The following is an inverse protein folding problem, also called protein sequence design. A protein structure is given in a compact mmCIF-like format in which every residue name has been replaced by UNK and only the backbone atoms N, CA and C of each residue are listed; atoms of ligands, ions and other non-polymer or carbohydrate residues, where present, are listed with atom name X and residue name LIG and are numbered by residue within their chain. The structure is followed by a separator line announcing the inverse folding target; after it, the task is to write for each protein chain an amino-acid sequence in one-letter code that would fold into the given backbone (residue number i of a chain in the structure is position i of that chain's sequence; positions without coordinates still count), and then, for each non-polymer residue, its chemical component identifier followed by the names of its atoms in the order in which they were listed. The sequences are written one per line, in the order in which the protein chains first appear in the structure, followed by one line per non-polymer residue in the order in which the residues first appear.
data_IF_588424121182
#
_entry.id   IF_588424121182
#
_cell.length_a   1.000
_cell.length_b   1.000
_cell.length_c   1.000
_cell.angle_alpha   90.00
_cell.angle_beta   90.00
_cell.angle_gamma   90.00
#
_symmetry.space_group_name_H-M   'P 1'
#
loop_
_entity.id
_entity.type
_entity.pdbx_description
1 polymer ?
#
# COMPACT_ATOMS: atom_id res chain seq x y z
N UNK A 1 -0.30 2.30 2.85
CA UNK A 1 -0.72 1.33 2.22
C UNK A 1 -1.71 1.06 2.73
N UNK A 2 -2.44 0.28 1.78
CA UNK A 2 -4.04 -0.56 1.75
C UNK A 2 -3.73 -1.79 0.75
N UNK A 3 -3.97 -2.83 1.16
CA UNK A 3 -4.02 -4.27 0.08
C UNK A 3 -5.60 -4.67 -0.05
N UNK A 4 -6.23 -5.08 -0.66
CA UNK A 4 -7.64 -5.20 -0.70
C UNK A 4 -7.68 -6.10 -2.34
N UNK A 5 -8.95 -7.23 -2.16
CA UNK A 5 -9.53 -7.55 -3.36
C UNK A 5 -10.02 -6.68 -4.53
N UNK A 6 -10.33 -5.94 -3.71
CA UNK A 6 -10.94 -4.81 -4.44
C UNK A 6 -10.21 -3.36 -4.10
N UNK A 7 -9.12 -3.13 -5.77
CA UNK A 7 -8.94 -1.75 -5.68
C UNK A 7 -9.51 -0.40 -5.06
N UNK A 8 -10.53 -0.67 -5.37
CA UNK A 8 -11.70 0.66 -4.99
C UNK A 8 -11.42 1.32 -3.43
N UNK A 9 -11.61 -0.36 -2.92
CA UNK A 9 -11.62 -0.13 -1.60
C UNK A 9 -9.83 -0.10 -1.09
N UNK A 10 -9.16 -0.70 -1.53
CA UNK A 10 -7.82 0.07 -0.93
C UNK A 10 -7.56 1.46 -0.89
N UNK A 11 -7.64 1.84 -2.57
CA UNK A 11 -7.84 3.12 -2.51
C UNK A 11 -8.81 4.33 -1.57
N UNK A 12 -9.66 4.15 -1.44
CA UNK A 12 -10.54 4.66 -0.32
C UNK A 12 -10.10 4.51 0.58
N UNK A 13 -9.41 3.34 1.25
CA UNK A 13 -9.48 3.35 2.79
C UNK A 13 -8.04 4.34 2.68
N UNK A 14 -6.34 4.37 1.98
CA UNK A 14 -5.56 5.01 1.67
C UNK A 14 -5.42 6.31 1.47
N UNK A 15 -6.76 7.08 0.12
CA UNK A 15 -7.45 8.65 0.58
C UNK A 15 -7.91 8.95 1.70
N UNK A 16 -8.66 8.19 2.55
CA UNK A 16 -8.75 8.76 3.50
C UNK A 16 -7.64 9.18 4.68
N UNK A 17 -6.68 8.60 4.60
CA UNK A 17 -5.53 8.76 5.29
C UNK A 17 -4.69 10.00 4.90
N UNK A 18 -4.35 9.91 3.33
CA UNK A 18 -3.97 11.02 2.80
C UNK A 18 -4.58 12.13 3.39
N UNK A 19 -5.99 12.10 2.97
CA UNK A 19 -6.86 13.34 3.69
C UNK A 19 -6.55 14.25 4.93
N UNK A 20 -7.05 12.79 5.85
CA UNK A 20 -7.08 13.50 6.97
C UNK A 20 -5.92 13.23 8.05
N UNK A 21 -4.99 12.79 7.98
CA UNK A 21 -3.95 12.30 8.10
C UNK A 21 -2.45 13.70 7.70
N UNK A 22 -2.78 12.76 6.42
CA UNK A 22 -1.39 13.85 5.71
C UNK A 22 -1.74 15.50 5.00
N UNK A 23 -3.68 15.51 4.95
CA UNK A 23 -3.91 17.23 4.77
C UNK A 23 -3.26 16.74 3.05
N UNK A 24 -3.42 15.86 2.42
CA UNK A 24 -2.38 15.90 1.07
C UNK A 24 -3.43 14.81 -0.01
N UNK A 25 -4.75 14.99 -0.10
CA UNK A 25 -5.00 13.89 -1.10
C UNK A 25 -5.02 13.26 -2.12
N UNK A 26 -4.10 14.12 -2.67
CA UNK A 26 -3.36 13.88 -4.36
C UNK A 26 -1.88 12.75 -3.99
N UNK A 27 -1.51 12.78 -2.41
CA UNK A 27 -0.34 12.04 -2.64
C UNK A 27 -1.11 10.26 -2.26
N UNK A 28 -2.37 10.32 -2.54
CA UNK A 28 -2.95 8.63 -2.62
C UNK A 28 -2.35 8.03 -3.91
N UNK A 29 -2.45 8.28 -5.09
CA UNK A 29 -1.85 8.15 -6.02
C UNK A 29 -0.71 8.15 -6.94
N UNK A 30 -0.34 9.48 -6.33
CA UNK A 30 1.58 10.06 -6.72
C UNK A 30 2.36 8.96 -5.65
N UNK A 31 2.12 8.78 -4.63
CA UNK A 31 3.04 8.21 -3.72
C UNK A 31 2.70 6.87 -2.68
N UNK A 32 1.30 6.89 -2.75
CA UNK A 32 0.59 5.79 -2.39
C UNK A 32 0.99 4.63 -2.78
N UNK A 33 0.98 3.39 -1.61
CA UNK A 33 1.02 1.96 -2.40
C UNK A 33 -0.12 1.37 -1.90
N UNK A 34 -1.11 1.17 -2.77
CA UNK A 34 -2.42 0.59 -2.38
C UNK A 34 -2.76 -0.57 -3.90
N UNK A 35 -3.87 -1.04 -3.33
CA UNK A 35 -4.54 -1.97 -4.78
C UNK A 35 -4.71 -3.72 -4.55
N UNK A 36 -5.16 -4.40 -5.47
CA UNK A 36 -5.06 -5.87 -5.17
C UNK A 36 -3.20 -6.37 -4.71
N UNK A 37 -3.33 -7.53 -3.93
CA UNK A 37 -2.09 -8.31 -4.15
C UNK A 37 -1.22 -8.17 -4.97
N UNK A 38 -1.88 -8.11 -6.25
CA UNK A 38 -0.93 -8.17 -7.71
C UNK A 38 0.03 -6.94 -8.39
N UNK A 39 -1.13 -5.89 -7.73
CA UNK A 39 -0.83 -4.56 -8.27
C UNK A 39 0.33 -3.81 -6.88
N UNK A 40 -0.05 -4.22 -5.60
CA UNK A 40 0.80 -4.33 -4.86
C UNK A 40 2.45 -4.54 -4.87
N UNK A 41 2.47 -6.18 -5.48
CA UNK A 41 3.71 -6.85 -5.56
C UNK A 41 4.69 -6.21 -6.83
N UNK A 42 3.18 -5.49 -7.64
CA UNK A 42 4.75 -4.84 -9.20
C UNK A 42 4.70 -3.52 -8.87
N UNK A 43 4.23 -2.59 -7.72
CA UNK A 43 4.81 -1.30 -7.26
C UNK A 43 5.54 -1.40 -6.35
N UNK A 44 6.21 -2.81 -6.03
CA UNK A 44 7.22 -2.90 -4.46
C UNK A 44 8.16 -3.12 -5.77
N UNK A 45 8.19 -3.74 -6.79
CA UNK A 45 9.17 -4.57 -7.48
C UNK A 45 9.30 -3.19 -7.89
N UNK A 46 8.77 -2.47 -8.52
CA UNK A 46 8.67 -1.07 -9.04
C UNK A 46 9.83 -0.43 -8.54
N UNK A 47 9.48 -0.16 -7.43
CA UNK A 47 10.37 1.07 -6.24
C UNK A 47 11.76 0.01 -5.86
N UNK A 48 11.75 -0.88 -5.69
CA UNK A 48 13.03 -1.97 -5.63
C UNK A 48 14.22 -1.76 -6.97
N UNK A 49 13.32 -1.76 -7.91
CA UNK A 49 13.83 -1.63 -9.44
C UNK A 49 14.50 -0.28 -9.99
N UNK A 50 14.23 0.85 -8.86
CA UNK A 50 14.55 2.05 -8.56
C UNK A 50 15.54 2.14 -7.68
N UNK A 51 15.98 1.30 -7.30
CA UNK A 51 17.55 1.05 -6.16
C UNK A 51 16.97 1.16 -4.70
N UNK A 52 15.22 1.17 -4.13
CA UNK A 52 15.13 1.41 -3.06
C UNK A 52 15.29 -0.36 -2.48
N UNK A 53 16.49 -0.27 -1.08
CA UNK A 53 16.56 -1.13 -0.74
C UNK A 53 16.28 -1.63 0.73
N UNK A 54 15.51 -0.79 1.42
CA UNK A 54 14.46 -0.62 2.24
C UNK A 54 13.04 -0.28 2.35
N UNK A 55 12.26 -0.21 2.32
CA UNK A 55 10.72 0.17 2.44
C UNK A 55 9.63 -0.13 3.54
N UNK A 56 10.11 0.84 3.96
CA UNK A 56 8.79 1.58 5.82
C UNK A 56 7.59 1.81 5.25
N UNK A 57 6.98 0.68 5.40
CA UNK A 57 5.47 0.66 4.49
C UNK A 57 4.68 0.88 5.83
N UNK A 58 3.41 1.66 5.72
CA UNK A 58 2.49 2.30 6.92
C UNK A 58 1.50 1.82 6.57
N UNK A 59 1.02 0.51 7.39
CA UNK A 59 -0.94 0.09 6.69
C UNK A 59 -1.96 1.02 7.42
N UNK A 60 -2.54 1.46 6.94
CA UNK A 60 -3.41 2.86 7.34
C UNK A 60 -4.92 2.34 7.66
N UNK A 61 -5.36 0.87 7.42
CA UNK A 61 -6.48 0.61 7.62
C UNK A 61 -5.97 -0.80 8.52
N UNK A 62 -6.99 -1.47 9.00
CA UNK A 62 -7.37 -3.38 8.82
C UNK A 62 -5.68 -3.38 9.28
N UNK A 63 -4.63 -2.84 10.71
CA UNK A 63 -3.65 -3.26 10.45
C UNK A 63 -2.87 -4.23 10.50
N UNK A 64 -3.57 -5.82 11.71
CA UNK A 64 -3.26 -7.24 11.28
C UNK A 64 -3.26 -7.79 9.82
N UNK A 65 -4.53 -7.39 9.47
CA UNK A 65 -5.01 -8.31 7.90
C UNK A 65 -4.04 -7.49 6.98
N UNK A 66 -3.50 -6.17 7.22
CA UNK A 66 -2.28 -5.65 6.17
C UNK A 66 -1.02 -6.37 6.75
N UNK A 67 -0.69 -6.32 7.73
CA UNK A 67 0.08 -7.02 7.72
C UNK A 67 0.44 -8.60 7.25
N UNK A 68 -0.48 -9.24 7.47
CA UNK A 68 -0.54 -10.16 6.61
C UNK A 68 -0.59 -10.01 5.61
N UNK A 69 -1.59 -9.74 4.55
CA UNK A 69 -1.85 -9.55 3.32
C UNK A 69 -0.32 -9.24 2.76
N UNK A 70 0.40 -8.18 3.28
CA UNK A 70 2.02 -8.01 3.02
C UNK A 70 2.90 -8.94 3.10
N UNK A 71 2.77 -9.85 4.30
CA UNK A 71 3.74 -10.89 4.15
C UNK A 71 3.18 -11.70 3.02
N UNK A 72 2.23 -12.15 2.52
CA UNK A 72 1.81 -12.93 1.75
C UNK A 72 2.51 -12.30 0.43
N UNK A 73 2.38 -11.05 -0.24
CA UNK A 73 2.54 -10.16 -1.35
C UNK A 73 4.24 -10.29 -1.24
N UNK A 74 4.96 -10.24 -0.12
CA UNK A 74 6.84 -10.57 -0.67
C UNK A 74 7.16 -11.59 -0.11
N UNK A 75 6.41 -12.83 -0.02
CA UNK A 75 6.59 -14.49 0.19
C UNK A 75 7.35 -14.63 1.51
N UNK A 76 6.86 -14.07 2.53
CA UNK A 76 6.95 -14.38 3.75
C UNK A 76 6.36 -15.05 4.19
N UNK A 77 4.85 -15.62 3.88
CA UNK A 77 3.73 -16.41 4.14
C UNK A 77 3.18 -17.47 3.59
#
# INVERSE_FOLDING_TARGET
MSVHERPDVARAELHRWFSVVYHNPDGTDASGVHGTPAQVRERLEALVAMGATHLLLNPVARHAEQVEALAAVVGLS
#
